data_IF_780654322782
#
_entry.id   IF_780654322782
#
_cell.length_a   1.000
_cell.length_b   1.000
_cell.length_c   1.000
_cell.angle_alpha   90.00
_cell.angle_beta   90.00
_cell.angle_gamma   90.00
#
_symmetry.space_group_name_H-M   'P 1'
#
loop_
_entity.id
_entity.type
_entity.pdbx_description
1 polymer ?
#
# COMPACT_ATOMS: atom_id res chain seq x y z
N UNK A 1 -3.48 24.97 2.21
CA UNK A 1 -4.84 25.21 1.87
C UNK A 1 -5.37 23.23 1.79
N UNK A 2 -5.14 22.32 1.41
CA UNK A 2 -6.13 21.19 1.51
C UNK A 2 -5.98 20.71 3.54
N UNK A 3 -4.71 20.76 3.69
CA UNK A 3 -4.55 20.54 5.47
C UNK A 3 -5.25 21.58 6.14
N UNK A 4 -5.19 22.83 5.88
CA UNK A 4 -5.52 24.04 6.72
C UNK A 4 -7.09 23.48 6.67
N UNK A 5 -7.77 23.22 5.56
CA UNK A 5 -9.38 22.99 4.98
C UNK A 5 -9.27 21.65 6.02
N UNK A 6 -8.88 20.70 6.07
CA UNK A 6 -9.02 19.70 7.17
C UNK A 6 -9.11 20.00 8.41
N UNK A 7 -8.22 20.44 9.10
CA UNK A 7 -8.53 21.60 10.61
C UNK A 7 -9.28 21.93 10.80
N UNK A 8 -10.23 22.92 10.00
CA UNK A 8 -11.53 23.74 10.06
C UNK A 8 -12.45 22.62 9.91
N UNK A 9 -12.45 21.32 9.53
CA UNK A 9 -13.07 20.84 9.82
C UNK A 9 -13.48 19.65 11.20
N UNK A 10 -12.41 20.25 11.84
CA UNK A 10 -12.48 19.60 13.52
C UNK A 10 -12.38 18.51 13.94
N UNK A 11 -11.64 17.84 12.91
CA UNK A 11 -10.91 16.43 13.14
C UNK A 11 -9.64 16.38 13.54
N UNK A 12 -9.93 14.86 14.40
CA UNK A 12 -8.15 14.75 14.85
C UNK A 12 -6.86 14.08 13.97
N UNK A 13 -7.50 13.66 13.27
CA UNK A 13 -6.59 13.06 12.27
C UNK A 13 -7.12 12.73 10.33
N UNK A 14 -6.25 12.65 9.85
CA UNK A 14 -6.54 11.94 8.29
C UNK A 14 -5.39 11.19 7.40
N UNK A 15 -5.87 10.95 6.32
CA UNK A 15 -5.18 9.92 6.22
C UNK A 15 -4.52 9.83 4.76
N UNK A 16 -3.68 9.58 4.15
CA UNK A 16 -2.99 10.07 2.85
C UNK A 16 -2.52 8.57 2.34
N UNK A 17 -2.80 8.47 1.11
CA UNK A 17 -1.97 6.99 0.27
C UNK A 17 -1.77 7.59 -0.93
N UNK A 18 -0.57 6.88 -1.63
CA UNK A 18 -0.71 7.30 -3.03
C UNK A 18 -1.73 7.02 -3.58
N UNK A 19 -1.65 6.94 -5.08
CA UNK A 19 -2.63 6.12 -5.67
C UNK A 19 -2.31 4.51 -5.89
N UNK A 20 -3.63 3.99 -5.58
CA UNK A 20 -3.54 2.73 -5.41
C UNK A 20 -3.91 1.72 -6.87
N UNK A 21 -3.35 0.80 -7.80
CA UNK A 21 -3.32 0.27 -8.79
C UNK A 21 -4.15 -0.61 -8.82
N UNK A 22 -5.66 0.13 -8.62
CA UNK A 22 -6.88 -0.92 -8.69
C UNK A 22 -7.72 -0.69 -9.45
N UNK A 23 -8.84 -1.79 -9.75
CA UNK A 23 -10.18 -1.03 -10.86
C UNK A 23 -9.44 0.27 -11.70
N UNK A 24 -10.40 1.41 -12.01
CA UNK A 24 -10.05 2.22 -13.24
C UNK A 24 -8.75 3.36 -12.99
N UNK A 25 -7.95 2.75 -11.70
CA UNK A 25 -6.68 3.44 -11.50
C UNK A 25 -5.87 3.33 -12.03
N UNK A 26 -5.76 1.75 -12.60
CA UNK A 26 -4.87 1.61 -14.01
C UNK A 26 -4.78 1.83 -15.04
N UNK A 27 -6.49 2.90 -15.76
CA UNK A 27 -5.94 3.29 -16.60
C UNK A 27 -5.60 4.30 -16.65
N UNK A 28 -5.40 5.44 -15.74
CA UNK A 28 -5.04 6.63 -15.22
C UNK A 28 -4.17 7.03 -14.35
N UNK A 29 -3.23 5.67 -14.18
CA UNK A 29 -1.88 5.79 -13.56
C UNK A 29 -0.67 6.63 -14.18
N UNK A 30 -1.16 6.87 -15.47
CA UNK A 30 0.12 7.85 -15.94
C UNK A 30 0.13 9.01 -15.64
N UNK A 31 -1.22 9.38 -15.65
CA UNK A 31 -1.56 10.73 -15.10
C UNK A 31 -1.58 10.84 -13.80
N UNK A 32 -2.11 10.32 -12.96
CA UNK A 32 -2.24 10.61 -11.23
C UNK A 32 -1.17 10.17 -10.70
N UNK A 33 -0.15 9.24 -11.17
CA UNK A 33 0.43 8.70 -9.55
C UNK A 33 1.82 9.53 -10.17
N UNK A 34 1.88 9.63 -8.81
CA UNK A 34 3.58 11.21 -8.33
C UNK A 34 4.19 10.28 -8.42
N UNK A 35 5.35 10.44 -9.25
CA UNK A 35 7.00 10.02 -8.74
C UNK A 35 7.19 10.10 -7.36
N UNK A 36 8.24 9.06 -7.53
CA UNK A 36 8.58 9.30 -6.16
C UNK A 36 9.13 9.68 -5.33
N UNK A 37 10.43 10.55 -6.20
CA UNK A 37 10.67 12.12 -5.71
C UNK A 37 9.62 12.98 -5.39
N UNK A 38 8.67 13.45 -6.52
CA UNK A 38 7.67 14.21 -6.34
C UNK A 38 7.03 13.99 -4.65
N UNK A 39 6.38 12.49 -4.82
CA UNK A 39 5.76 11.98 -3.78
C UNK A 39 6.86 12.24 -1.88
N UNK A 40 7.68 12.04 -1.95
CA UNK A 40 8.97 12.44 -0.98
C UNK A 40 8.89 13.71 -0.62
N UNK A 41 8.49 14.99 -1.31
CA UNK A 41 9.55 16.29 -1.11
C UNK A 41 7.25 16.42 -0.74
N UNK A 42 6.55 16.20 -1.07
CA UNK A 42 4.74 16.58 -1.10
C UNK A 42 5.00 16.17 0.45
N UNK A 43 5.28 14.32 0.98
CA UNK A 43 4.91 13.52 1.80
C UNK A 43 5.95 14.89 3.26
N UNK A 44 6.79 15.37 2.73
CA UNK A 44 7.57 16.32 3.62
C UNK A 44 6.43 17.81 4.09
N UNK A 45 6.69 18.20 3.27
CA UNK A 45 5.12 19.10 3.40
C UNK A 45 4.25 19.26 4.03
N UNK A 46 3.16 17.86 3.77
CA UNK A 46 2.18 17.58 4.48
C UNK A 46 2.57 17.41 5.65
N UNK A 47 3.71 16.16 6.25
CA UNK A 47 4.00 16.31 7.85
C UNK A 47 4.18 17.40 8.51
N UNK A 48 4.94 18.20 7.87
CA UNK A 48 5.50 19.92 8.94
C UNK A 48 4.24 20.72 9.08
N UNK A 49 3.14 20.71 8.06
CA UNK A 49 1.97 20.89 7.90
C UNK A 49 1.29 20.61 8.92
N UNK A 50 1.16 19.19 9.25
CA UNK A 50 0.20 18.51 9.80
C UNK A 50 0.42 18.73 11.53
N UNK A 51 2.00 18.66 11.74
CA UNK A 51 2.62 19.00 12.73
C UNK A 51 2.35 20.27 13.31
N UNK A 52 2.51 21.65 12.82
CA UNK A 52 2.64 22.43 13.01
C UNK A 52 0.93 23.22 13.41
N UNK A 53 -0.34 22.34 12.67
CA UNK A 53 -1.61 22.61 12.93
C UNK A 53 -2.23 21.71 14.13
N UNK A 54 -1.41 20.72 14.84
CA UNK A 54 -1.55 19.73 15.93
C UNK A 54 -2.92 18.64 15.28
N UNK A 55 -2.66 18.15 13.90
CA UNK A 55 -2.91 17.67 13.49
C UNK A 55 -2.07 16.23 13.56
N UNK A 56 -2.64 14.99 13.82
CA UNK A 56 -2.28 13.57 13.36
C UNK A 56 -2.53 13.08 11.98
N UNK A 57 -1.20 12.97 11.73
CA UNK A 57 -0.92 12.50 9.79
C UNK A 57 -1.08 11.04 9.92
N UNK A 58 -2.16 10.27 9.06
CA UNK A 58 -1.21 8.81 8.67
C UNK A 58 -1.29 8.42 7.36
N UNK A 59 0.29 8.23 7.26
CA UNK A 59 0.37 7.35 6.00
C UNK A 59 -0.16 6.15 5.64
N UNK A 60 -0.14 5.33 4.53
CA UNK A 60 -0.97 3.86 4.56
C UNK A 60 -0.37 3.28 3.30
N UNK A 61 0.55 4.20 2.46
CA UNK A 61 0.83 2.98 1.28
C UNK A 61 2.17 2.41 1.63
N UNK A 62 2.13 0.95 1.43
CA UNK A 62 3.32 0.20 1.31
C UNK A 62 4.40 0.93 0.31
N UNK A 63 5.78 0.34 0.67
CA UNK A 63 6.67 0.89 -0.40
C UNK A 63 7.73 0.35 -0.37
N UNK A 64 8.70 0.25 -1.29
CA UNK A 64 9.90 -1.16 -1.02
C UNK A 64 10.37 0.15 -0.26
N UNK A 65 11.12 0.41 0.76
CA UNK A 65 12.31 0.90 1.48
C UNK A 65 13.65 1.43 0.97
N UNK A 66 14.37 0.23 0.06
CA UNK A 66 15.57 1.16 -1.25
C UNK A 66 14.95 1.98 -1.80
N UNK A 67 13.66 2.42 -2.71
CA UNK A 67 13.30 3.21 -2.89
C UNK A 67 12.86 4.41 -2.26
N UNK A 68 11.83 4.13 -1.34
CA UNK A 68 11.29 5.52 -0.10
C UNK A 68 10.61 4.66 1.04
N UNK A 69 11.64 4.83 1.91
CA UNK A 69 11.62 4.76 3.45
C UNK A 69 10.81 5.55 3.89
N UNK A 70 9.52 4.87 4.09
CA UNK A 70 8.64 6.20 5.46
C UNK A 70 9.41 6.06 6.29
N UNK A 71 9.53 5.62 7.41
CA UNK A 71 10.35 5.75 8.23
C UNK A 71 11.31 6.77 8.74
N UNK A 72 11.93 6.94 7.72
CA UNK A 72 12.93 8.09 7.96
C UNK A 72 12.41 9.77 7.62
N UNK A 73 10.76 9.70 6.98
CA UNK A 73 9.97 10.48 7.05
C UNK A 73 9.28 10.89 8.74
N UNK A 74 9.55 9.75 9.55
CA UNK A 74 8.59 9.76 10.53
C UNK A 74 7.37 9.07 10.04
N UNK A 75 6.67 8.32 9.68
CA UNK A 75 5.53 8.25 9.01
C UNK A 75 5.23 6.68 9.66
N UNK A 76 6.03 6.17 10.20
CA UNK A 76 6.01 4.48 10.84
C UNK A 76 6.41 3.64 9.57
N UNK A 77 6.36 2.35 10.57
CA UNK A 77 6.20 1.07 9.73
C UNK A 77 5.12 1.09 8.61
N UNK A 78 5.57 0.84 7.55
CA UNK A 78 4.77 0.59 6.51
C UNK A 78 4.84 -0.92 5.60
N UNK A 79 3.77 -2.09 5.17
CA UNK A 79 4.16 -3.05 5.30
C UNK A 79 3.26 -3.37 4.03
N UNK A 80 2.96 -4.30 3.39
CA UNK A 80 1.63 -4.52 2.66
C UNK A 80 1.18 -6.01 4.05
N UNK A 81 -0.39 -5.86 4.09
CA UNK A 81 -1.11 -6.14 5.13
C UNK A 81 -2.01 -7.20 4.84
N UNK A 82 -1.96 -7.42 3.28
CA UNK A 82 -3.64 -7.92 2.64
C UNK A 82 -2.81 -9.62 2.56
N UNK A 83 -4.10 -10.28 2.98
CA UNK A 83 -3.65 -11.64 3.32
C UNK A 83 -3.20 -11.83 4.64
N UNK A 84 -2.89 -11.08 5.23
CA UNK A 84 -1.29 -11.54 6.46
C UNK A 84 -2.18 -10.91 7.80
N UNK A 85 -2.56 -10.03 8.24
CA UNK A 85 -2.92 -9.65 9.00
C UNK A 85 -5.09 -8.63 9.06
N UNK A 86 -5.04 -8.84 7.92
CA UNK A 86 -6.29 -8.34 7.16
C UNK A 86 -6.79 -9.09 5.72
N UNK A 87 -7.79 -8.89 5.81
CA UNK A 87 -8.84 -9.64 4.35
C UNK A 87 -10.10 -8.69 4.20
N UNK A 88 -10.65 -8.63 2.69
CA UNK A 88 -11.59 -7.60 2.76
C UNK A 88 -12.95 -8.73 2.59
N UNK A 89 -14.09 -8.12 3.26
CA UNK A 89 -15.28 -8.77 2.66
C UNK A 89 -16.09 -8.19 2.21
N UNK A 90 -16.64 -8.91 0.38
CA UNK A 90 -17.49 -7.95 -0.27
C UNK A 90 -18.88 -8.02 0.22
N UNK A 91 -20.21 -7.00 -0.68
CA UNK A 91 -20.96 -7.02 -0.18
C UNK A 91 -21.95 -8.70 -0.64
N UNK A 92 -21.36 -8.90 -1.18
CA UNK A 92 -21.84 -10.29 -1.95
C UNK A 92 -20.96 -11.24 -1.38
N UNK A 93 -20.28 -11.22 -0.25
CA UNK A 93 -19.35 -12.66 0.53
C UNK A 93 -18.68 -12.46 0.43
N UNK A 94 -18.02 -12.06 -1.12
CA UNK A 94 -16.67 -12.32 -1.48
C UNK A 94 -15.32 -12.33 -1.19
N UNK A 95 -14.77 -12.35 -0.59
CA UNK A 95 -13.48 -12.51 0.10
C UNK A 95 -12.27 -12.00 -0.48
N UNK A 96 -11.24 -10.77 -0.22
CA UNK A 96 -10.26 -10.01 -1.18
C UNK A 96 -8.93 -10.18 -0.23
N UNK A 97 -7.52 -10.45 -0.79
CA UNK A 97 -6.67 -10.45 0.12
C UNK A 97 -6.76 -8.83 1.15
N UNK A 98 -7.13 -8.01 0.17
CA UNK A 98 -7.38 -6.33 0.45
C UNK A 98 -8.83 -6.09 0.28
N UNK A 99 -8.50 -4.49 1.02
CA UNK A 99 -9.81 -3.68 0.45
C UNK A 99 -10.01 -3.19 -1.18
N UNK A 100 -8.53 -3.36 -1.54
CA UNK A 100 -8.42 -3.01 -3.47
C UNK A 100 -7.46 -3.98 -3.99
N UNK A 101 -7.98 -5.56 -3.59
CA UNK A 101 -7.35 -6.10 -4.38
C UNK A 101 -8.52 -7.38 -5.00
N UNK A 102 -9.03 -6.88 -6.30
CA UNK A 102 -10.53 -7.73 -7.15
C UNK A 102 -9.98 -9.04 -7.31
N UNK A 103 -9.48 -9.89 -6.08
CA UNK A 103 -9.26 -11.06 -6.72
C UNK A 103 -9.93 -12.16 -5.33
N UNK A 104 -11.04 -12.64 -5.99
CA UNK A 104 -11.63 -13.50 -4.68
C UNK A 104 -11.19 -14.91 -4.52
N UNK A 105 -10.99 -15.26 -3.07
CA UNK A 105 -10.17 -15.81 -2.41
C UNK A 105 -11.16 -17.09 -2.15
N UNK A 106 -12.54 -17.16 -2.72
CA UNK A 106 -13.85 -17.67 -1.55
C UNK A 106 -14.70 -16.92 -1.13
N UNK A 107 -15.94 -17.55 -0.60
CA UNK A 107 -17.35 -16.58 0.30
C UNK A 107 -17.71 -16.93 1.00
N UNK A 108 -17.22 -16.01 1.69
CA UNK A 108 -17.68 -16.18 3.18
C UNK A 108 -19.18 -17.02 3.64
N UNK A 109 -20.26 -17.10 2.85
CA UNK A 109 -21.25 -17.67 3.32
C UNK A 109 -21.45 -18.96 2.65
N UNK A 110 -20.51 -19.62 1.94
CA UNK A 110 -20.79 -21.11 1.56
C UNK A 110 -19.39 -22.03 1.60
N UNK A 111 -18.26 -21.01 1.58
CA UNK A 111 -16.79 -22.13 1.95
C UNK A 111 -16.61 -21.40 3.44
N UNK A 112 -15.61 -22.80 3.46
CA UNK A 112 -15.20 -22.59 4.97
C UNK A 112 -13.73 -21.82 5.14
N UNK A 113 -13.64 -20.87 6.25
CA UNK A 113 -12.81 -20.03 6.38
C UNK A 113 -11.70 -20.44 5.78
N UNK A 114 -11.17 -21.85 6.86
CA UNK A 114 -9.68 -22.68 6.44
C UNK A 114 -9.64 -22.71 4.89
N UNK A 115 -10.45 -22.57 4.06
CA UNK A 115 -9.83 -22.80 2.56
C UNK A 115 -9.99 -21.32 2.30
N UNK A 116 -10.75 -20.36 2.80
CA UNK A 116 -10.43 -18.80 2.11
C UNK A 116 -8.74 -18.38 2.36
N UNK A 117 -8.44 -18.65 3.72
CA UNK A 117 -7.54 -18.48 4.80
C UNK A 117 -6.18 -19.22 3.46
N UNK A 118 -6.35 -20.55 3.06
CA UNK A 118 -4.97 -21.05 2.70
C UNK A 118 -5.29 -20.55 1.28
N UNK A 119 -6.04 -19.92 0.47
CA UNK A 119 -6.22 -20.55 -0.66
C UNK A 119 -4.57 -19.96 -1.57
N UNK A 120 -4.27 -20.02 -2.09
CA UNK A 120 -3.13 -20.50 -3.00
C UNK A 120 -2.41 -18.59 -3.07
N UNK A 121 -3.36 -17.79 -3.71
CA UNK A 121 -3.20 -16.55 -3.64
C UNK A 121 -2.90 -15.90 -2.57
N UNK A 122 -3.50 -16.05 -1.49
CA UNK A 122 -3.39 -15.51 0.22
C UNK A 122 -1.92 -15.86 0.72
N UNK A 123 -1.49 -17.25 0.38
CA UNK A 123 -0.23 -17.97 0.63
C UNK A 123 0.93 -17.16 -0.23
N UNK A 124 0.71 -17.15 -1.33
CA UNK A 124 1.56 -16.61 -2.41
C UNK A 124 1.92 -15.19 -1.80
N UNK A 125 0.75 -14.13 -1.35
CA UNK A 125 0.92 -12.66 -0.40
C UNK A 125 2.26 -12.55 0.74
N UNK A 126 1.08 -13.84 1.88
CA UNK A 126 1.72 -14.19 2.92
C UNK A 126 3.44 -14.06 2.52
N UNK A 127 3.57 -15.05 1.78
CA UNK A 127 5.21 -16.01 2.06
C UNK A 127 6.16 -14.58 1.02
N UNK A 128 5.11 -13.56 0.56
CA UNK A 128 6.08 -12.59 -0.31
C UNK A 128 6.49 -13.08 -1.65
N UNK A 129 6.36 -14.01 -1.96
CA UNK A 129 6.70 -14.54 -3.54
C UNK A 129 6.40 -13.57 -4.27
N UNK A 130 5.81 -12.49 -4.55
CA UNK A 130 5.92 -11.63 -5.47
C UNK A 130 6.77 -10.58 -5.59
N UNK A 131 7.64 -10.82 -4.33
CA UNK A 131 8.23 -9.81 -4.51
C UNK A 131 9.82 -10.49 -5.41
N UNK A 132 10.55 -8.85 -5.93
CA UNK A 132 11.67 -8.84 -6.86
C UNK A 132 12.29 -9.75 -6.57
N UNK A 133 13.57 -10.45 -7.60
CA UNK A 133 14.70 -10.91 -7.35
C UNK A 133 15.80 -10.56 -6.20
N UNK A 134 16.14 -9.12 -6.20
CA UNK A 134 17.03 -8.19 -5.29
C UNK A 134 16.24 -8.49 -4.05
N UNK A 135 14.94 -8.56 -4.07
CA UNK A 135 15.04 -8.50 -2.50
C UNK A 135 14.57 -9.90 -2.04
N UNK A 136 14.83 -10.75 -2.26
CA UNK A 136 14.92 -12.41 -1.78
C UNK A 136 15.92 -12.21 -0.47
N UNK A 137 17.47 -11.83 -1.07
CA UNK A 137 18.15 -12.06 0.59
C UNK A 137 18.35 -10.18 0.98
N UNK A 138 17.49 -9.49 0.60
CA UNK A 138 17.37 -8.27 1.29
C UNK A 138 17.08 -8.03 2.75
N UNK A 139 18.12 -7.55 3.50
CA UNK A 139 17.74 -7.82 5.04
C UNK A 139 16.29 -7.00 5.53
N UNK A 140 16.25 -6.19 4.81
CA UNK A 140 14.68 -5.21 4.93
C UNK A 140 13.31 -6.18 4.50
N UNK A 141 13.41 -6.73 3.59
CA UNK A 141 12.31 -7.59 3.54
C UNK A 141 10.87 -7.60 4.28
N UNK A 142 11.51 -8.32 5.97
CA UNK A 142 10.70 -8.40 6.62
C UNK A 142 9.80 -7.42 6.79
N UNK A 143 10.87 -6.35 7.19
CA UNK A 143 10.28 -5.10 7.48
C UNK A 143 9.08 -4.45 6.36
N UNK A 144 9.87 -4.07 5.07
CA UNK A 144 9.16 -3.44 4.00
C UNK A 144 7.88 -4.36 3.57
N UNK A 145 8.09 -5.55 3.42
CA UNK A 145 7.36 -6.22 3.17
C UNK A 145 7.26 -6.38 1.36
N UNK A 146 8.46 -6.12 0.90
CA UNK A 146 8.80 -6.02 -0.78
C UNK A 146 7.32 -4.28 -1.57
N UNK A 147 6.73 -4.13 -0.45
CA UNK A 147 6.25 -2.89 -0.98
C UNK A 147 4.57 -3.50 -1.46
N UNK A 148 3.55 -2.76 -2.24
CA UNK A 148 2.84 -3.14 -2.39
C UNK A 148 2.13 -4.44 -3.44
N UNK A 149 1.66 -5.65 -3.72
CA UNK A 149 1.88 -6.55 -5.04
C UNK A 149 1.13 -5.71 -5.87
N UNK A 150 0.30 -5.09 -5.89
CA UNK A 150 -0.77 -4.33 -6.87
C UNK A 150 -0.01 -3.30 -7.89
N UNK A 151 1.08 -2.61 -7.17
CA UNK A 151 2.10 -1.50 -7.76
C UNK A 151 3.04 -2.30 -8.23
N UNK A 152 3.36 -3.33 -7.91
CA UNK A 152 4.79 -4.19 -8.78
C UNK A 152 3.76 -5.13 -9.66
N UNK A 153 2.92 -5.52 -10.32
CA UNK A 153 1.90 -6.19 -10.75
C UNK A 153 1.59 -5.13 -12.22
N UNK A 154 1.11 -3.93 -11.68
CA UNK A 154 0.73 -2.65 -12.61
C UNK A 154 2.25 -2.10 -13.28
N UNK A 155 3.50 -2.48 -12.87
CA UNK A 155 4.30 -1.52 -13.26
C UNK A 155 5.27 -3.11 -13.67
N UNK A 156 5.23 -3.04 -15.00
CA UNK A 156 6.88 -3.48 -15.57
C UNK A 156 7.46 -2.46 -15.54
N UNK A 157 8.58 -2.61 -14.20
CA UNK A 157 9.61 -1.78 -14.14
C UNK A 157 10.56 -2.41 -14.36
N UNK A 158 11.21 -1.83 -15.99
CA UNK A 158 11.99 -1.93 -16.46
C UNK A 158 13.23 -0.91 -15.71
N UNK A 159 14.08 -1.98 -14.51
CA UNK A 159 15.16 -0.89 -14.04
C UNK A 159 15.70 -1.20 -14.63
N UNK A 160 16.12 0.23 -15.26
CA UNK A 160 17.00 0.85 -16.03
C UNK A 160 17.95 0.20 -15.54
N UNK A 161 18.93 -0.65 -15.99
CA UNK A 161 20.63 -0.87 -16.17
C UNK A 161 20.95 0.23 -16.12
N UNK A 162 21.71 1.34 -15.56
CA UNK A 162 22.42 2.52 -15.90
C UNK A 162 23.87 1.57 -16.61
N UNK A 163 23.55 1.83 -17.80
CA UNK A 163 25.19 2.08 -18.60
C UNK A 163 25.98 3.23 -17.79
#
# INVERSE_FOLDING_TARGET
KTIDYIKELGVAAFGCNSLIYSGKANEISQEFALPIENLKSLLIKVRDKAQQLNLKFLWYTPTQYCNFDPVQLGLGVKSCTAAMINMCVGPNGDVYPCQSYFESLGNILVDKWEQIWNHPLAVKIRNREYVEPKCKDCPQLQVCGGGCPLELQDKQYICGKTE
#
